data_IF_696279811212
#
_entry.id   IF_696279811212
#
_cell.length_a   1.000
_cell.length_b   1.000
_cell.length_c   1.000
_cell.angle_alpha   90.00
_cell.angle_beta   90.00
_cell.angle_gamma   90.00
#
_symmetry.space_group_name_H-M   'P 1'
#
loop_
_entity.id
_entity.type
_entity.pdbx_description
1 polymer ?
#
# COMPACT_ATOMS: atom_id res chain seq x y z
N UNK A 1 73.05 15.38 -4.11
CA UNK A 1 71.97 15.47 -5.05
C UNK A 1 71.62 13.69 -4.99
N UNK A 2 71.07 12.95 -4.54
CA UNK A 2 70.28 12.30 -4.65
C UNK A 2 68.97 11.94 -4.17
N UNK A 3 67.84 11.99 -5.01
CA UNK A 3 66.07 12.57 -4.70
C UNK A 3 66.05 10.78 -3.79
N UNK A 4 65.02 11.27 -2.60
CA UNK A 4 64.39 10.54 -1.88
C UNK A 4 62.63 10.27 -3.13
N UNK A 5 62.38 9.00 -3.06
CA UNK A 5 60.74 8.89 -2.93
C UNK A 5 59.96 8.72 -1.66
N UNK A 6 59.45 9.51 -0.79
CA UNK A 6 58.32 9.36 -0.29
C UNK A 6 57.33 8.77 -0.74
N UNK A 7 57.02 6.97 -0.42
CA UNK A 7 55.84 5.89 -0.67
C UNK A 7 54.97 7.11 0.69
N UNK A 8 53.94 7.47 -0.51
CA UNK A 8 52.56 7.69 -0.35
C UNK A 8 51.81 6.65 -0.06
N UNK A 9 51.78 6.07 0.89
CA UNK A 9 50.35 4.78 0.63
C UNK A 9 49.17 5.53 1.20
N UNK A 10 48.61 5.62 -0.14
CA UNK A 10 47.40 6.23 -0.43
C UNK A 10 45.76 5.26 0.16
N UNK A 11 45.89 5.14 1.52
CA UNK A 11 44.85 4.51 2.35
C UNK A 11 43.11 5.16 1.83
N UNK A 12 43.17 3.89 1.01
CA UNK A 12 41.56 3.93 0.05
C UNK A 12 40.89 3.86 1.32
N UNK A 13 40.56 4.62 1.73
CA UNK A 13 39.29 4.40 2.41
C UNK A 13 37.88 4.41 1.78
N UNK A 14 38.09 2.45 1.88
CA UNK A 14 36.52 1.89 1.23
C UNK A 14 35.73 2.16 2.23
N UNK A 15 34.98 3.06 2.12
CA UNK A 15 33.43 3.43 2.59
C UNK A 15 32.86 2.64 2.45
N UNK A 16 32.02 1.70 2.90
CA UNK A 16 31.01 1.10 3.47
C UNK A 16 30.03 1.58 2.40
N UNK A 17 29.76 1.46 0.90
CA UNK A 17 28.79 1.34 0.34
C UNK A 17 27.57 0.83 1.24
N UNK A 18 26.80 1.45 2.40
CA UNK A 18 25.72 0.94 2.71
C UNK A 18 24.54 0.88 1.94
N UNK A 19 24.86 -0.65 1.63
CA UNK A 19 23.58 -0.56 0.35
C UNK A 19 22.31 -0.66 1.62
N UNK A 20 21.64 -0.11 1.71
CA UNK A 20 20.60 -0.50 2.35
C UNK A 20 19.36 -1.26 1.50
N UNK A 21 19.72 -2.63 1.73
CA UNK A 21 18.70 -3.46 1.18
C UNK A 21 17.60 -3.18 1.68
N UNK A 22 16.74 -2.24 1.41
CA UNK A 22 15.56 -2.61 1.80
C UNK A 22 14.35 -3.38 1.07
N UNK A 23 14.40 -4.20 1.25
CA UNK A 23 13.26 -5.38 0.75
C UNK A 23 12.49 -5.80 1.64
N UNK A 24 11.90 -5.23 2.40
CA UNK A 24 10.48 -5.97 2.86
C UNK A 24 9.23 -5.81 1.72
N UNK A 25 9.09 -6.94 1.59
CA UNK A 25 7.94 -7.36 1.01
C UNK A 25 6.81 -7.61 1.19
N UNK A 26 5.18 -7.61 0.23
CA UNK A 26 4.33 -7.85 1.41
C UNK A 26 4.38 -9.16 0.80
N UNK A 27 4.80 -10.16 0.95
CA UNK A 27 5.03 -11.75 0.34
C UNK A 27 3.69 -12.06 0.02
N UNK A 28 3.22 -11.98 -1.34
CA UNK A 28 2.35 -12.92 -2.55
C UNK A 28 1.25 -13.37 -1.73
N UNK A 29 1.22 -14.61 -0.82
CA UNK A 29 0.50 -14.95 -0.15
C UNK A 29 -1.19 -14.51 0.97
N UNK A 30 -0.81 -13.30 1.10
CA UNK A 30 -1.93 -12.55 2.30
C UNK A 30 -1.56 -10.81 2.48
N UNK A 31 -2.96 -10.25 2.28
CA UNK A 31 -2.84 -9.22 3.17
C UNK A 31 -2.49 -8.89 4.29
N UNK A 32 -1.03 -8.51 4.74
CA UNK A 32 -0.70 -8.38 6.09
C UNK A 32 -0.48 -7.16 6.80
N UNK A 33 -2.07 -6.99 6.95
CA UNK A 33 -2.84 -5.53 6.69
C UNK A 33 -2.56 -4.66 8.36
N UNK A 34 -1.66 -5.66 9.44
CA UNK A 34 -2.01 -5.12 11.09
C UNK A 34 -0.51 -5.89 11.42
N UNK A 35 0.29 -5.90 10.31
CA UNK A 35 1.57 -6.92 10.81
C UNK A 35 2.65 -5.60 10.44
N UNK A 36 2.65 -4.38 10.41
CA UNK A 36 3.59 -3.53 10.32
C UNK A 36 3.03 -2.28 11.53
N UNK A 37 4.05 -0.97 11.94
CA UNK A 37 3.77 0.01 12.62
C UNK A 37 2.19 0.14 12.50
N UNK A 38 1.03 0.81 13.49
CA UNK A 38 -0.06 1.35 13.31
C UNK A 38 -0.09 2.83 12.70
N UNK A 39 -1.04 2.27 11.19
CA UNK A 39 -1.82 3.54 10.67
C UNK A 39 -2.77 3.97 11.32
N UNK A 40 -2.93 5.28 11.45
CA UNK A 40 -4.22 5.34 12.23
C UNK A 40 -4.90 6.55 10.60
N UNK A 41 -6.70 6.37 10.79
CA UNK A 41 -6.70 6.17 9.19
C UNK A 41 -8.82 6.80 9.81
N UNK A 42 -8.75 8.13 9.19
CA UNK A 42 -9.59 8.99 9.48
C UNK A 42 -10.64 9.63 8.44
N UNK A 43 -11.98 8.92 8.07
CA UNK A 43 -12.29 9.53 7.26
C UNK A 43 -13.68 10.59 7.71
N UNK A 44 -12.94 12.03 7.18
CA UNK A 44 -13.69 13.19 7.83
C UNK A 44 -15.57 12.89 7.50
N UNK A 45 -16.02 12.68 6.16
CA UNK A 45 -17.42 12.30 5.69
C UNK A 45 -18.05 11.87 6.64
N UNK A 46 -17.80 10.27 6.76
CA UNK A 46 -19.20 9.33 7.67
C UNK A 46 -18.28 9.17 9.16
N UNK A 47 -17.13 10.00 9.39
CA UNK A 47 -16.74 9.63 11.09
C UNK A 47 -15.80 8.57 11.62
N UNK A 48 -15.81 7.86 10.47
CA UNK A 48 -15.18 6.52 10.52
C UNK A 48 -13.53 6.74 11.12
N UNK A 49 -12.90 5.66 11.68
CA UNK A 49 -11.40 5.74 12.13
C UNK A 49 -11.46 4.24 12.18
N UNK A 50 -10.56 3.89 11.59
CA UNK A 50 -9.78 3.01 11.79
C UNK A 50 -8.14 2.96 12.53
N UNK A 51 -7.96 2.43 13.83
CA UNK A 51 -6.41 2.21 14.32
C UNK A 51 -6.16 0.60 14.31
N UNK A 52 -5.28 0.68 15.63
CA UNK A 52 -4.75 -0.74 15.39
C UNK A 52 -6.14 -1.32 16.60
N UNK A 53 -6.92 -0.82 16.82
CA UNK A 53 -7.85 -1.63 17.65
C UNK A 53 -8.87 -2.51 16.86
N UNK A 54 -8.91 -1.71 15.87
CA UNK A 54 -9.95 -2.42 15.20
C UNK A 54 -9.66 -2.57 13.64
N UNK A 55 -8.29 -3.00 13.64
CA UNK A 55 -7.49 -3.19 12.31
C UNK A 55 -8.30 -4.41 12.42
N UNK A 56 -8.44 -5.28 10.97
CA UNK A 56 -9.26 -6.40 10.45
C UNK A 56 -10.48 -6.65 10.74
N UNK A 57 -10.92 -5.77 11.15
CA UNK A 57 -12.61 -5.84 11.39
C UNK A 57 -13.37 -5.92 10.33
N UNK A 58 -14.31 -6.25 10.47
CA UNK A 58 -15.48 -6.03 9.04
C UNK A 58 -16.14 -4.87 8.80
N UNK A 59 -15.65 -3.84 8.04
CA UNK A 59 -16.65 -2.53 8.18
C UNK A 59 -17.93 -2.74 6.79
N UNK A 60 -18.94 -1.45 7.21
CA UNK A 60 -19.39 -1.29 5.46
C UNK A 60 -18.73 -0.19 4.91
N UNK A 61 -18.45 -0.90 3.66
CA UNK A 61 -17.70 0.01 2.85
C UNK A 61 -17.93 1.09 2.51
N UNK A 62 -19.26 1.53 2.62
CA UNK A 62 -19.39 3.03 2.71
C UNK A 62 -18.95 4.04 3.36
N UNK A 63 -18.49 3.66 4.82
CA UNK A 63 -17.63 4.22 5.75
C UNK A 63 -16.36 4.73 5.41
N UNK A 64 -15.31 3.49 3.81
CA UNK A 64 -14.42 4.97 3.02
C UNK A 64 -15.14 5.17 1.76
N UNK A 65 -16.22 5.70 1.95
CA UNK A 65 -16.77 6.30 0.32
C UNK A 65 -15.89 7.46 -0.22
N UNK A 66 -15.24 8.46 0.45
CA UNK A 66 -14.15 9.48 0.95
C UNK A 66 -12.96 9.02 1.09
N UNK A 67 -11.84 9.65 0.28
CA UNK A 67 -10.71 9.49 0.52
C UNK A 67 -10.44 9.77 2.36
N UNK A 68 -9.84 8.81 3.28
CA UNK A 68 -9.46 9.21 4.64
C UNK A 68 -8.21 10.01 4.72
N UNK A 69 -7.88 10.85 5.66
CA UNK A 69 -6.86 11.35 5.86
C UNK A 69 -5.96 10.08 6.86
N UNK A 70 -5.13 10.23 6.15
CA UNK A 70 -4.15 9.27 7.29
C UNK A 70 -2.70 9.75 8.04
N UNK A 71 -2.54 9.04 9.35
CA UNK A 71 -1.63 9.67 9.98
C UNK A 71 -0.83 8.26 10.47
N UNK A 72 0.47 8.73 10.25
CA UNK A 72 1.81 7.93 10.51
C UNK A 72 2.48 8.57 11.46
N UNK A 73 2.68 8.65 13.13
CA UNK A 73 3.26 9.02 13.89
C UNK A 73 5.21 9.05 14.41
N UNK A 74 5.02 8.23 13.42
CA UNK A 74 6.28 7.04 13.32
C UNK A 74 7.39 7.89 12.32
N UNK A 75 6.90 8.77 11.20
CA UNK A 75 7.93 9.24 10.04
C UNK A 75 9.10 9.98 10.08
N UNK A 76 10.42 9.31 9.49
CA UNK A 76 10.94 10.03 10.00
C UNK A 76 11.49 11.51 9.11
N UNK A 77 12.36 12.56 10.19
CA UNK A 77 12.34 13.35 9.09
C UNK A 77 12.81 14.01 7.89
N UNK A 78 12.67 14.65 6.83
CA UNK A 78 13.19 14.95 5.61
C UNK A 78 13.10 13.48 4.96
N UNK A 79 12.18 12.35 5.00
CA UNK A 79 12.02 11.84 4.22
C UNK A 79 10.75 11.79 3.68
N UNK A 80 10.54 10.74 2.43
CA UNK A 80 9.14 11.23 1.13
C UNK A 80 8.79 9.18 1.22
N UNK A 81 7.71 8.97 1.22
CA UNK A 81 7.04 8.37 1.60
C UNK A 81 5.57 7.87 -0.01
N UNK A 82 5.68 7.01 0.06
CA UNK A 82 4.65 6.03 -0.76
C UNK A 82 3.43 5.62 0.02
N UNK A 83 2.22 5.63 -0.52
CA UNK A 83 0.93 4.97 0.37
C UNK A 83 0.51 4.08 -1.31
N UNK A 84 0.33 3.13 -0.82
CA UNK A 84 -0.48 1.86 -1.58
C UNK A 84 -1.80 1.81 -0.72
N UNK A 85 -2.90 2.22 -1.24
CA UNK A 85 -4.56 0.78 -1.28
C UNK A 85 -4.21 -0.05 -1.96
N UNK A 86 -4.53 -0.94 -1.32
CA UNK A 86 -5.66 -2.03 -2.09
C UNK A 86 -6.25 -3.01 -1.54
N UNK A 87 -7.15 -3.51 -2.51
CA UNK A 87 -8.18 -5.02 -2.15
C UNK A 87 -7.58 -6.53 -2.46
N UNK A 88 -7.92 -7.47 -1.75
CA UNK A 88 -7.61 -9.08 -2.32
C UNK A 88 -8.75 -9.27 -2.27
N UNK A 89 -9.38 -9.74 -3.55
CA UNK A 89 -10.66 -10.26 -3.43
C UNK A 89 -10.63 -12.02 -2.94
N UNK A 90 -11.23 -12.63 -2.88
CA UNK A 90 -11.21 -13.70 -2.56
C UNK A 90 -10.97 -14.92 -3.87
N UNK A 91 -10.85 -14.60 -5.03
CA UNK A 91 -10.16 -15.09 -6.23
C UNK A 91 -8.90 -14.69 -6.09
N UNK A 92 -8.38 -15.90 -7.13
CA UNK A 92 -6.87 -16.28 -7.46
C UNK A 92 -6.05 -14.62 -8.09
N UNK A 93 -6.85 -13.92 -8.41
CA UNK A 93 -6.66 -12.71 -9.63
C UNK A 93 -5.77 -12.07 -9.09
N UNK A 94 -4.82 -12.02 -8.25
CA UNK A 94 -4.44 -10.74 -7.30
C UNK A 94 -4.80 -9.83 -7.25
N UNK A 95 -4.35 -9.02 -6.57
CA UNK A 95 -4.72 -7.61 -5.97
C UNK A 95 -5.42 -6.37 -7.07
N UNK A 96 -5.93 -5.67 -6.52
CA UNK A 96 -7.16 -4.83 -6.66
C UNK A 96 -6.18 -3.34 -6.19
N UNK A 97 -5.34 -2.75 -7.27
CA UNK A 97 -5.00 -1.44 -7.08
C UNK A 97 -6.26 -0.02 -6.71
N UNK A 98 -6.61 0.10 -5.16
CA UNK A 98 -7.79 1.22 -5.45
C UNK A 98 -7.33 2.43 -5.09
N UNK A 99 -6.40 3.16 -4.61
CA UNK A 99 -5.30 3.95 -4.62
C UNK A 99 -3.48 3.80 -4.34
N UNK A 100 -2.97 4.69 -5.57
CA UNK A 100 -1.39 5.42 -5.31
C UNK A 100 -0.98 6.62 -5.29
N UNK A 101 -0.27 6.97 -4.32
CA UNK A 101 0.78 8.26 -4.00
C UNK A 101 2.40 8.19 -3.82
N UNK A 102 2.79 8.89 -4.13
CA UNK A 102 4.05 8.88 -4.05
C UNK A 102 4.90 10.28 -3.97
N UNK A 103 5.62 10.53 -2.99
CA UNK A 103 6.36 11.72 -2.71
C UNK A 103 5.27 12.48 -1.75
N UNK A 104 4.72 11.52 -1.31
CA UNK A 104 4.53 12.30 0.32
C UNK A 104 5.31 12.71 1.24
N UNK A 105 5.11 13.74 1.88
CA UNK A 105 6.35 14.32 2.69
C UNK A 105 5.85 13.81 4.02
N UNK A 106 6.97 13.35 5.14
CA UNK A 106 6.60 13.19 6.19
C UNK A 106 5.85 13.72 7.13
N UNK A 107 5.68 15.24 6.76
CA UNK A 107 5.10 16.28 7.67
C UNK A 107 4.04 16.03 7.39
N UNK A 108 3.54 15.48 5.88
CA UNK A 108 1.72 15.41 5.71
C UNK A 108 1.48 14.17 6.72
N UNK A 109 2.10 13.25 6.73
CA UNK A 109 2.03 12.02 6.75
C UNK A 109 1.99 12.05 8.80
N UNK A 110 2.82 13.21 9.89
CA UNK A 110 2.71 13.07 10.83
C UNK A 110 0.98 14.22 10.97
N UNK A 111 0.78 14.98 10.40
CA UNK A 111 -0.26 16.24 10.37
C UNK A 111 -1.37 15.38 10.17
N UNK A 112 -1.57 14.87 9.04
CA UNK A 112 -2.46 13.86 8.67
C UNK A 112 -2.57 14.03 7.18
N UNK A 113 -2.39 13.04 6.22
CA UNK A 113 -2.20 12.89 4.99
C UNK A 113 -3.56 13.18 3.94
N UNK A 114 -3.75 14.06 3.21
CA UNK A 114 -5.09 14.52 2.70
C UNK A 114 -4.18 13.65 1.27
N UNK A 115 -5.27 13.93 0.47
CA UNK A 115 -5.70 13.05 -0.84
C UNK A 115 -4.50 14.08 -2.19
N UNK A 116 -4.68 14.89 -1.84
CA UNK A 116 -3.30 15.96 -2.50
C UNK A 116 -2.07 16.24 -2.01
N UNK A 117 -1.54 15.72 -0.67
CA UNK A 117 -0.32 15.97 0.07
C UNK A 117 0.54 15.07 -0.87
N UNK A 118 0.77 14.74 -2.19
CA UNK A 118 1.52 13.83 -2.78
C UNK A 118 1.70 14.00 -4.37
N UNK A 119 2.31 13.14 -5.04
CA UNK A 119 2.01 13.04 -6.54
C UNK A 119 0.89 11.58 -6.66
N UNK A 120 -0.22 11.92 -6.73
CA UNK A 120 -0.97 10.88 -7.02
C UNK A 120 -0.78 10.45 -8.52
N UNK A 121 -0.29 9.21 -8.48
CA UNK A 121 -0.07 8.10 -9.74
C UNK A 121 -1.32 7.15 -10.00
N UNK A 122 -2.39 6.90 -9.07
CA UNK A 122 -3.67 5.91 -9.42
C UNK A 122 -4.64 7.01 -8.38
N UNK A 123 -5.93 7.73 -8.56
CA UNK A 123 -6.75 8.22 -8.60
C UNK A 123 -7.23 6.92 -7.10
N UNK A 124 -7.47 7.86 -5.76
CA UNK A 124 -8.81 6.96 -5.23
C UNK A 124 -9.84 6.41 -5.81
N UNK A 125 -10.16 5.28 -5.30
CA UNK A 125 -11.23 3.87 -5.90
C UNK A 125 -11.95 3.78 -4.44
N UNK A 126 -13.16 3.75 -4.31
CA UNK A 126 -13.86 3.93 -2.66
C UNK A 126 -13.71 2.20 -2.70
N UNK A 127 -13.73 1.20 -1.60
CA UNK A 127 -14.19 -0.01 -1.58
C UNK A 127 -15.29 0.09 -2.40
N UNK A 128 -16.01 -0.60 -3.33
CA UNK A 128 -16.96 -0.86 -3.72
C UNK A 128 -18.26 -1.90 -2.90
N UNK A 129 -19.31 -1.70 -2.38
CA UNK A 129 -20.24 -2.30 -1.65
C UNK A 129 -19.99 -3.72 -2.72
N UNK A 130 -20.49 -4.76 -2.31
CA UNK A 130 -20.70 -5.87 -3.00
C UNK A 130 -21.62 -5.68 -3.64
N UNK A 131 -21.59 -6.27 -5.56
CA UNK A 131 -22.98 -5.92 -6.13
C UNK A 131 -23.81 -7.77 -5.40
N UNK A 132 -24.84 -7.08 -4.95
CA UNK A 132 -25.99 -8.02 -4.39
C UNK A 132 -25.90 -8.77 -6.33
N UNK A 133 -26.25 -10.36 -5.95
CA UNK A 133 -26.20 -11.26 -7.09
C UNK A 133 -27.96 -10.89 -7.89
N UNK A 134 -28.36 -9.95 -7.21
CA UNK A 134 -29.82 -9.78 -7.24
C UNK A 134 -30.86 -9.01 -8.19
N UNK A 135 -29.79 -7.88 -8.82
CA UNK A 135 -30.09 -6.68 -9.89
C UNK A 135 -30.33 -7.57 -11.24
N UNK A 136 -30.22 -9.37 -11.59
CA UNK A 136 -30.52 -9.56 -12.64
C UNK A 136 -31.77 -10.93 -12.39
N UNK A 137 -32.73 -10.55 -11.68
CA UNK A 137 -34.24 -11.24 -11.72
C UNK A 137 -34.38 -11.07 -13.23
N UNK A 138 -33.97 -12.04 -13.88
CA UNK A 138 -34.67 -12.52 -15.37
C UNK A 138 -34.06 -13.55 -15.86
N UNK A 139 -34.14 -14.90 -15.06
CA UNK A 139 -34.41 -16.27 -15.58
C UNK A 139 -34.80 -17.26 -14.90
N UNK A 140 -36.00 -17.89 -14.56
CA UNK A 140 -36.67 -19.26 -14.16
C UNK A 140 -35.28 -19.90 -14.74
N UNK A 141 -35.59 -21.01 -13.72
CA UNK A 141 -35.34 -22.52 -14.05
C UNK A 141 -34.64 -22.94 -12.63
N UNK A 142 -35.67 -24.06 -12.16
CA UNK A 142 -35.78 -24.96 -11.29
C UNK A 142 -34.16 -25.80 -11.64
N UNK A 143 -33.30 -25.65 -10.92
CA UNK A 143 -31.87 -26.96 -11.10
C UNK A 143 -31.49 -27.33 -9.42
N UNK A 144 -31.84 -28.24 -8.98
CA UNK A 144 -31.02 -28.77 -7.86
C UNK A 144 -29.89 -29.32 -8.20
N UNK A 145 -28.90 -28.54 -7.57
CA UNK A 145 -27.30 -28.23 -7.80
C UNK A 145 -26.61 -28.54 -6.49
N UNK A 146 -25.95 -29.20 -5.91
CA UNK A 146 -24.94 -29.37 -4.92
C UNK A 146 -23.74 -28.51 -5.17
N UNK A 147 -24.15 -27.24 -4.65
CA UNK A 147 -23.22 -26.09 -4.51
C UNK A 147 -22.49 -25.68 -3.36
N UNK A 148 -21.37 -26.28 -3.27
CA UNK A 148 -20.43 -26.42 -2.65
C UNK A 148 -19.43 -24.81 -2.02
N UNK A 149 -19.67 -24.15 -1.00
CA UNK A 149 -19.00 -23.58 -0.48
C UNK A 149 -18.32 -22.25 -1.29
N UNK A 150 -19.40 -21.92 -1.99
CA UNK A 150 -19.00 -20.01 -2.39
C UNK A 150 -18.91 -19.09 -1.46
N UNK A 151 -18.81 -19.04 -0.82
CA UNK A 151 -19.06 -18.47 0.49
C UNK A 151 -18.35 -17.21 0.83
N UNK A 152 -19.32 -15.97 0.93
CA UNK A 152 -19.32 -14.88 0.98
C UNK A 152 -18.28 -14.30 2.19
N UNK A 153 -17.12 -14.71 1.47
CA UNK A 153 -15.95 -14.35 2.35
C UNK A 153 -15.41 -12.77 1.79
N UNK A 154 -15.00 -12.22 3.31
CA UNK A 154 -15.16 -10.65 2.91
C UNK A 154 -13.67 -10.43 2.20
N UNK A 155 -14.11 -9.65 1.05
CA UNK A 155 -13.21 -8.57 0.62
C UNK A 155 -12.32 -8.24 1.31
N UNK A 156 -10.65 -8.20 1.42
CA UNK A 156 -9.83 -7.91 2.61
C UNK A 156 -8.99 -6.35 1.60
N UNK A 157 -9.52 -5.56 2.55
CA UNK A 157 -8.68 -3.83 2.39
C UNK A 157 -7.25 -3.55 3.05
N UNK A 158 -6.71 -3.12 2.28
CA UNK A 158 -5.34 -2.53 2.89
C UNK A 158 -4.66 -1.43 2.84
N UNK A 159 -4.60 -0.46 3.41
CA UNK A 159 -3.43 0.46 3.23
C UNK A 159 -2.23 -0.08 4.10
N UNK A 160 -0.66 0.31 3.01
CA UNK A 160 0.83 0.41 3.43
C UNK A 160 1.30 1.69 3.09
N UNK A 161 2.47 1.87 3.52
CA UNK A 161 3.22 3.00 3.77
C UNK A 161 4.43 2.74 3.76
N UNK A 162 5.51 2.81 2.43
CA UNK A 162 6.72 2.62 2.38
C UNK A 162 7.56 3.71 2.29
N UNK A 163 8.37 3.72 2.62
CA UNK A 163 9.46 4.98 2.58
C UNK A 163 10.67 4.75 1.70
N UNK A 164 10.53 6.14 0.91
CA UNK A 164 11.33 6.07 -0.32
C UNK A 164 13.07 6.83 0.07
N UNK A 165 14.05 5.77 -0.45
CA UNK A 165 15.58 6.16 -0.06
C UNK A 165 15.98 6.92 -0.74
N UNK A 166 15.85 7.27 -2.06
CA UNK A 166 16.14 7.89 -3.16
C UNK A 166 15.71 9.85 -3.08
N UNK A 167 14.85 9.90 -1.87
CA UNK A 167 13.86 10.91 -2.38
C UNK A 167 13.12 10.72 -3.76
N UNK A 168 12.74 12.20 -4.30
CA UNK A 168 11.60 12.04 -4.68
C UNK A 168 11.63 10.80 -6.56
N UNK A 169 10.27 10.31 -6.43
CA UNK A 169 10.31 9.23 -7.61
C UNK A 169 9.14 9.55 -8.48
N UNK A 170 9.32 9.24 -9.97
CA UNK A 170 8.84 9.39 -11.34
C UNK A 170 8.19 7.85 -11.67
N UNK A 171 7.22 6.69 -10.80
CA UNK A 171 7.38 5.60 -11.23
C UNK A 171 6.50 5.75 -12.53
N UNK A 172 6.22 4.87 -13.36
CA UNK A 172 5.52 4.62 -14.26
C UNK A 172 3.51 4.30 -13.96
N UNK A 173 3.40 5.16 -14.10
CA UNK A 173 1.49 4.62 -13.82
C UNK A 173 1.43 3.29 -14.16
N UNK A 174 0.52 2.02 -13.29
CA UNK A 174 0.24 1.14 -13.72
C UNK A 174 -0.83 0.93 -14.83
N UNK A 175 -0.70 -0.30 -15.93
CA UNK A 175 -1.13 0.17 -16.69
C UNK A 175 -3.27 -0.58 -16.87
N UNK A 176 -3.24 -1.26 -15.41
CA UNK A 176 -4.29 -1.45 -15.35
C UNK A 176 -4.06 -1.55 -13.64
N UNK A 177 -5.44 -1.49 -12.83
CA UNK A 177 -5.86 -1.48 -11.47
C UNK A 177 -5.66 -2.66 -10.95
N UNK A 178 -6.47 -4.00 -11.66
CA UNK A 178 -6.40 -5.45 -11.59
C UNK A 178 -5.07 -6.27 -11.91
N UNK A 179 -4.95 -7.24 -10.47
CA UNK A 179 -3.61 -8.11 -10.73
C UNK A 179 -2.96 -7.17 -10.60
N UNK A 180 -2.81 -6.36 -9.88
CA UNK A 180 -1.77 -5.13 -9.48
C UNK A 180 -0.47 -5.78 -8.61
N UNK A 181 0.25 -6.62 -9.66
CA UNK A 181 1.37 -6.93 -9.01
C UNK A 181 2.46 -5.49 -8.15
N UNK A 182 2.06 -5.87 -6.67
CA UNK A 182 3.08 -4.62 -6.21
C UNK A 182 4.52 -5.25 -5.95
N UNK A 183 5.09 -6.08 -6.35
CA UNK A 183 6.23 -6.50 -6.12
C UNK A 183 7.01 -6.31 -7.41
N UNK A 184 6.30 -6.54 -8.43
CA UNK A 184 6.39 -6.38 -9.80
C UNK A 184 6.72 -4.52 -10.51
N UNK A 185 5.55 -3.92 -9.51
CA UNK A 185 5.52 -2.69 -9.57
C UNK A 185 6.69 -1.97 -8.92
N UNK A 186 7.37 -2.03 -8.10
CA UNK A 186 8.49 -1.75 -7.05
C UNK A 186 9.55 -2.15 -7.91
N UNK A 187 9.56 -3.23 -8.81
CA UNK A 187 11.12 -3.62 -9.32
C UNK A 187 11.26 -2.47 -10.36
N UNK A 188 10.05 -2.07 -11.17
CA UNK A 188 9.90 -1.22 -11.95
C UNK A 188 10.76 0.00 -12.10
N UNK A 189 10.96 0.32 -10.54
CA UNK A 189 11.44 1.73 -10.26
C UNK A 189 12.72 1.74 -9.60
N UNK A 190 13.51 -0.01 -9.59
CA UNK A 190 14.85 -0.09 -9.29
C UNK A 190 15.74 0.09 -10.77
N UNK A 191 16.86 0.61 -10.31
CA UNK A 191 17.94 1.06 -8.67
C UNK A 191 17.34 2.54 -8.88
N UNK A 192 16.75 3.24 -9.64
CA UNK A 192 16.48 4.55 -10.17
C UNK A 192 15.81 5.69 -8.37
N UNK A 193 14.85 4.56 -7.84
CA UNK A 193 14.06 4.57 -7.18
C UNK A 193 14.22 3.04 -5.80
N UNK A 194 13.95 3.60 -4.98
CA UNK A 194 14.03 2.39 -3.84
C UNK A 194 13.14 2.45 -2.78
N UNK A 195 12.03 1.41 -2.26
CA UNK A 195 11.55 1.60 -1.40
C UNK A 195 11.65 0.55 -0.28
N UNK A 196 11.84 1.31 1.33
CA UNK A 196 11.55 0.26 2.54
C UNK A 196 10.11 -0.10 2.72
N UNK A 197 10.12 -0.90 3.02
CA UNK A 197 8.65 -1.32 3.87
C UNK A 197 8.05 -2.66 3.44
N UNK A 198 7.02 -2.70 3.90
CA UNK A 198 5.46 -1.29 4.47
C UNK A 198 6.64 -0.85 6.20
N UNK A 199 6.56 0.13 6.19
CA UNK A 199 6.95 0.73 7.75
C UNK A 199 5.70 1.05 8.10
N UNK A 200 4.43 0.61 7.80
CA UNK A 200 3.07 0.69 8.53
C UNK A 200 1.97 0.45 7.83
N UNK A 201 0.89 -0.12 8.56
CA UNK A 201 0.24 -0.59 7.26
C UNK A 201 -1.44 -0.64 8.25
N UNK A 202 -2.46 -0.76 7.44
CA UNK A 202 -3.94 -0.90 8.22
C UNK A 202 -5.08 -1.70 7.52
N UNK A 203 -5.51 -2.47 8.32
CA UNK A 203 -6.86 -2.44 6.76
C UNK A 203 -8.04 -3.47 7.45
N UNK A 204 -9.26 -3.81 6.96
CA UNK A 204 -10.40 -4.06 7.11
C UNK A 204 -10.50 -5.47 5.84
N UNK A 205 -12.32 -5.90 6.73
CA UNK A 205 -12.86 -6.54 6.17
C UNK A 205 -13.80 -5.89 4.92
N UNK A 206 -14.44 -6.38 3.88
CA UNK A 206 -15.74 -5.91 3.56
C UNK A 206 -16.45 -7.41 3.16
N UNK A 207 -18.12 -7.64 3.52
CA UNK A 207 -18.52 -8.50 3.60
C UNK A 207 -19.56 -7.73 2.11
N UNK A 208 -20.32 -9.32 1.29
CA UNK A 208 -20.99 -8.47 0.66
C UNK A 208 -22.58 -8.89 1.45
N UNK A 209 -23.77 -7.78 1.34
CA UNK A 209 -24.67 -8.21 1.99
C UNK A 209 -25.75 -7.98 0.94
#
# INVERSE_FOLDING_TARGET
MVLSPLVLVALALAMPVAHAFCTASVTSGRLSSCAFHPLLLVVARSGWVLSRQNCAETIDPRALEDPPVLYYDLAEPDHLYTVTFVAEPNTSTGRYLQWLVVNVPESSLINGMMYMDGDTIVDYLSPAPARSVDDDEDDDDDDDGDGGDADGQPTRYAFYVYEQVYGTIYPPTPSTRDSFDLDGWISTIYPEASLCGPVASIGFGSVRQ
#
